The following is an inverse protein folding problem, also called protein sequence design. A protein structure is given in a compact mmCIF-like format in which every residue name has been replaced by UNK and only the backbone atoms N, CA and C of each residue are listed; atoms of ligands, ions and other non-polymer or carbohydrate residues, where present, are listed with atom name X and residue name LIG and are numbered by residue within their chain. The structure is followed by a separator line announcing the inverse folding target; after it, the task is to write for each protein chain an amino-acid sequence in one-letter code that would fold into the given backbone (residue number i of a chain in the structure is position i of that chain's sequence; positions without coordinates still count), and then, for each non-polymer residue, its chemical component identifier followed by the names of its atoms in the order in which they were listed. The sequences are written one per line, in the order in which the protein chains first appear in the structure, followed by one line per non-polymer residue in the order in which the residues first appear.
data_IF_600058166438
#
_entry.id   IF_600058166438
#
_cell.length_a   1.000
_cell.length_b   1.000
_cell.length_c   1.000
_cell.angle_alpha   90.00
_cell.angle_beta   90.00
_cell.angle_gamma   90.00
#
_symmetry.space_group_name_H-M   'P 1'
#
loop_
_entity.id
_entity.type
_entity.pdbx_description
1 polymer ?
#
# COMPACT_ATOMS: atom_id res chain seq x y z
N UNK A 1 -54.68 -0.34 30.21
CA UNK A 1 -53.31 -0.61 30.10
C UNK A 1 -52.21 -0.50 28.99
N UNK A 2 -51.44 0.21 28.70
CA UNK A 2 -50.97 0.84 27.63
C UNK A 2 -49.50 -0.09 27.75
N UNK A 3 -49.32 -1.50 26.69
CA UNK A 3 -48.56 -2.24 26.35
C UNK A 3 -47.17 -1.07 25.98
N UNK A 4 -46.09 -1.13 26.56
CA UNK A 4 -44.93 -0.57 25.97
C UNK A 4 -44.29 -1.49 25.13
N UNK A 5 -43.74 -1.39 23.49
CA UNK A 5 -42.98 -2.35 22.58
C UNK A 5 -41.86 -1.92 23.50
N UNK A 6 -40.89 -3.46 23.56
CA UNK A 6 -39.99 -3.43 23.75
C UNK A 6 -39.03 -2.46 22.47
N UNK A 7 -38.45 -1.22 22.77
CA UNK A 7 -37.04 -1.07 21.76
C UNK A 7 -36.36 -2.18 21.47
N UNK A 8 -36.39 -2.09 19.81
CA UNK A 8 -35.45 -3.03 19.58
C UNK A 8 -33.95 -3.19 19.41
N UNK A 9 -33.42 -3.94 20.28
CA UNK A 9 -32.31 -3.79 20.65
C UNK A 9 -31.71 -3.71 19.25
N UNK A 10 -30.54 -2.62 18.60
CA UNK A 10 -29.68 -2.46 17.80
C UNK A 10 -29.04 -3.57 17.66
N UNK A 11 -29.00 -4.40 16.58
CA UNK A 11 -28.20 -5.72 16.48
C UNK A 11 -26.69 -4.91 16.46
N UNK A 12 -26.07 -5.54 17.62
CA UNK A 12 -24.15 -5.15 17.67
C UNK A 12 -23.80 -5.68 16.33
N UNK A 13 -23.33 -4.83 15.78
CA UNK A 13 -22.64 -5.35 14.48
C UNK A 13 -21.31 -5.65 14.81
N UNK A 14 -21.03 -6.48 14.24
CA UNK A 14 -19.10 -7.21 14.92
C UNK A 14 -18.48 -6.33 14.51
N UNK A 15 -17.85 -6.27 15.29
CA UNK A 15 -16.31 -5.08 15.82
C UNK A 15 -16.81 -3.95 16.47
N UNK A 16 -18.23 -3.54 17.29
CA UNK A 16 -18.74 -3.25 18.47
C UNK A 16 -18.71 -1.08 17.53
N UNK A 17 -18.77 -0.48 18.94
CA UNK A 17 -19.02 1.02 18.19
C UNK A 17 -18.03 0.90 17.56
N UNK A 18 -16.54 0.96 18.35
CA UNK A 18 -15.31 1.47 17.80
C UNK A 18 -15.28 1.48 16.72
N UNK A 19 -15.13 0.16 15.88
CA UNK A 19 -15.49 -0.29 14.32
C UNK A 19 -16.10 0.81 13.35
N UNK A 20 -17.31 0.74 14.44
CA UNK A 20 -18.82 1.63 13.35
C UNK A 20 -18.11 3.32 13.14
N UNK A 21 -17.67 3.46 14.55
CA UNK A 21 -17.17 4.68 14.52
C UNK A 21 -16.38 5.29 12.82
N UNK A 22 -15.32 4.20 13.23
CA UNK A 22 -13.92 4.10 12.27
C UNK A 22 -14.59 4.17 10.22
N UNK A 23 -15.32 3.08 10.77
CA UNK A 23 -15.97 2.86 8.99
C UNK A 23 -16.81 4.36 8.87
N UNK A 24 -17.66 4.69 9.42
CA UNK A 24 -18.30 5.91 9.21
C UNK A 24 -17.42 6.92 8.74
N UNK A 25 -17.04 7.28 9.97
CA UNK A 25 -15.48 8.56 9.55
C UNK A 25 -14.73 8.09 8.79
N UNK A 26 -14.10 7.28 8.27
CA UNK A 26 -13.05 7.12 7.30
C UNK A 26 -14.12 7.28 5.72
N UNK A 27 -15.18 6.56 5.50
CA UNK A 27 -16.08 6.75 4.67
C UNK A 27 -16.29 8.28 4.43
N UNK A 28 -16.19 9.14 5.04
CA UNK A 28 -16.73 10.54 5.28
C UNK A 28 -15.48 11.10 5.15
N UNK A 29 -14.71 10.73 5.55
CA UNK A 29 -13.30 11.37 5.02
C UNK A 29 -12.38 11.34 3.95
N UNK A 30 -12.92 10.11 3.29
CA UNK A 30 -12.39 9.62 2.24
C UNK A 30 -13.37 10.76 0.76
N UNK A 31 -14.44 10.87 1.20
CA UNK A 31 -15.61 11.32 0.08
C UNK A 31 -15.54 12.98 0.54
N UNK A 32 -15.19 13.41 1.65
CA UNK A 32 -15.80 14.80 2.22
C UNK A 32 -14.47 15.35 2.35
N UNK A 33 -12.96 14.74 2.32
CA UNK A 33 -11.92 15.37 3.27
C UNK A 33 -11.81 15.67 4.58
N UNK A 34 -10.29 15.08 5.39
CA UNK A 34 -10.06 15.28 6.78
C UNK A 34 -11.48 16.80 7.11
N UNK A 35 -11.11 18.13 6.69
CA UNK A 35 -11.79 19.08 6.81
C UNK A 35 -13.24 19.07 7.20
N UNK A 36 -13.69 18.48 5.79
CA UNK A 36 -15.22 18.51 5.68
C UNK A 36 -16.14 17.60 6.39
N UNK A 37 -14.88 16.76 6.82
CA UNK A 37 -15.65 15.76 8.38
C UNK A 37 -15.41 16.63 9.76
N UNK A 38 -17.07 16.47 10.11
CA UNK A 38 -17.39 16.30 11.50
C UNK A 38 -17.02 15.36 12.48
N UNK A 39 -17.01 15.08 13.78
CA UNK A 39 -17.50 14.73 15.05
C UNK A 39 -19.03 14.16 14.85
N UNK A 40 -19.75 15.54 15.03
CA UNK A 40 -20.97 15.17 15.26
C UNK A 40 -22.15 14.56 13.91
N UNK A 41 -20.96 15.05 12.45
CA UNK A 41 -21.30 14.35 11.43
C UNK A 41 -21.64 12.96 11.09
N UNK A 42 -20.35 12.37 11.78
CA UNK A 42 -19.82 10.74 11.95
C UNK A 42 -20.85 10.60 13.21
N UNK A 43 -21.24 11.59 14.44
CA UNK A 43 -21.88 10.22 15.42
C UNK A 43 -23.36 10.42 15.19
N UNK A 44 -23.93 11.46 14.40
CA UNK A 44 -25.38 11.30 13.93
C UNK A 44 -25.87 10.03 13.12
N UNK A 45 -24.35 9.81 11.92
CA UNK A 45 -25.13 8.89 11.31
C UNK A 45 -24.79 7.66 11.74
N UNK A 46 -23.50 7.21 12.76
CA UNK A 46 -23.49 5.89 13.60
C UNK A 46 -24.62 5.85 14.50
N UNK A 47 -25.60 6.72 14.98
CA UNK A 47 -26.91 7.24 15.62
C UNK A 47 -26.35 6.82 17.57
N UNK A 48 -25.38 7.57 17.74
CA UNK A 48 -24.90 8.11 19.11
C UNK A 48 -24.31 9.17 19.36
N UNK A 49 -24.30 9.50 20.31
CA UNK A 49 -23.97 11.08 20.90
C UNK A 49 -22.32 11.72 20.91
N UNK A 50 -21.91 12.49 20.56
CA UNK A 50 -20.83 13.19 20.44
C UNK A 50 -19.73 12.64 21.89
N UNK A 51 -20.68 12.25 23.39
CA UNK A 51 -19.68 12.00 23.81
C UNK A 51 -18.57 10.33 23.95
N UNK A 52 -19.80 9.71 23.25
CA UNK A 52 -19.20 8.59 23.00
C UNK A 52 -17.97 8.52 21.85
N UNK A 53 -17.91 9.36 20.92
CA UNK A 53 -16.63 9.49 20.24
C UNK A 53 -15.37 9.56 21.29
N UNK A 54 -15.40 10.55 22.17
CA UNK A 54 -14.46 10.79 22.83
C UNK A 54 -14.34 10.05 24.04
N UNK A 55 -14.97 9.05 23.86
CA UNK A 55 -14.81 7.11 25.34
C UNK A 55 -13.63 6.77 24.12
N UNK A 56 -13.66 7.07 22.47
CA UNK A 56 -13.06 6.05 22.01
C UNK A 56 -11.56 6.44 21.64
N UNK A 57 -12.24 7.94 21.00
CA UNK A 57 -10.84 9.09 20.27
C UNK A 57 -10.66 10.11 20.57
N UNK A 58 -10.01 10.43 21.16
CA UNK A 58 -9.74 11.62 21.88
C UNK A 58 -10.15 12.87 21.05
N UNK A 59 -9.36 12.64 19.27
CA UNK A 59 -9.47 13.85 18.45
C UNK A 59 -9.54 12.88 17.06
N UNK A 60 -10.18 13.75 16.26
CA UNK A 60 -10.23 13.74 15.09
C UNK A 60 -9.42 13.39 14.50
N UNK A 61 -7.64 13.41 14.31
CA UNK A 61 -6.78 13.07 14.21
C UNK A 61 -6.65 11.70 14.43
N UNK A 62 -6.76 10.91 15.91
CA UNK A 62 -6.69 9.98 16.33
C UNK A 62 -7.35 9.06 15.76
N UNK A 63 -8.81 9.44 15.52
CA UNK A 63 -9.54 8.29 14.27
C UNK A 63 -9.06 8.36 12.76
N UNK A 64 -8.61 9.55 12.28
CA UNK A 64 -7.93 9.53 11.03
C UNK A 64 -6.75 8.67 10.81
N UNK A 65 -6.23 8.78 12.15
CA UNK A 65 -4.84 7.87 12.24
C UNK A 65 -5.16 6.01 11.96
N UNK A 66 -6.16 6.48 12.77
CA UNK A 66 -7.16 4.36 12.62
C UNK A 66 -7.54 4.20 11.98
N UNK A 67 -8.34 5.14 11.51
CA UNK A 67 -8.68 4.83 9.55
C UNK A 67 -7.43 4.66 8.59
N UNK A 68 -6.25 5.27 8.63
CA UNK A 68 -5.34 4.98 7.56
C UNK A 68 -4.61 3.38 8.27
N UNK A 69 -4.20 3.79 9.74
CA UNK A 69 -3.89 2.46 9.52
C UNK A 69 -4.66 1.06 9.47
N UNK A 70 -5.97 0.88 9.63
CA UNK A 70 -7.01 -0.08 9.44
C UNK A 70 -6.64 -0.75 7.96
N UNK A 71 -6.68 1.34 6.94
CA UNK A 71 -6.79 1.01 6.00
C UNK A 71 -5.14 0.47 5.22
N UNK A 72 -4.20 0.12 5.77
CA UNK A 72 -2.90 0.07 5.43
C UNK A 72 -2.56 -1.66 6.10
N UNK A 73 -3.36 -2.32 6.87
CA UNK A 73 -3.16 -3.38 7.58
C UNK A 73 -3.18 -4.75 6.25
N UNK A 74 -3.82 -4.58 5.33
CA UNK A 74 -3.69 -5.88 4.90
C UNK A 74 -2.29 -5.67 3.62
N UNK A 75 -2.13 -4.56 3.47
CA UNK A 75 -0.76 -3.58 2.96
C UNK A 75 0.64 -4.62 3.43
N UNK A 76 0.41 -4.23 4.58
CA UNK A 76 1.24 -4.65 5.56
C UNK A 76 1.67 -6.24 5.70
N UNK A 77 0.43 -6.89 5.75
CA UNK A 77 1.05 -8.26 5.62
C UNK A 77 1.93 -8.77 4.11
N UNK A 78 1.10 -8.11 3.01
CA UNK A 78 1.87 -8.45 1.86
C UNK A 78 3.73 -8.04 1.90
N UNK A 79 3.52 -6.99 2.47
CA UNK A 79 4.93 -6.55 2.40
C UNK A 79 5.91 -7.26 3.72
N UNK A 80 5.34 -8.01 4.72
CA UNK A 80 5.91 -8.52 5.31
C UNK A 80 6.35 -10.14 4.62
N UNK A 81 5.42 -10.67 3.85
CA UNK A 81 5.16 -11.75 3.32
C UNK A 81 6.39 -11.30 1.89
N UNK A 82 6.25 -10.20 1.12
CA UNK A 82 7.40 -9.98 0.19
C UNK A 82 9.08 -9.76 0.65
N UNK A 83 8.78 -9.12 2.09
CA UNK A 83 10.29 -9.06 2.98
C UNK A 83 10.85 -10.44 3.33
N UNK A 84 9.74 -11.25 3.93
CA UNK A 84 10.22 -12.65 4.05
C UNK A 84 10.78 -13.34 3.04
N UNK A 85 10.33 -13.34 1.47
CA UNK A 85 10.85 -13.85 0.80
C UNK A 85 12.76 -13.26 0.28
N UNK A 86 12.55 -12.51 0.29
CA UNK A 86 13.89 -12.04 0.29
C UNK A 86 15.31 -12.53 1.19
N UNK A 87 14.39 -13.25 2.73
CA UNK A 87 15.69 -14.29 2.56
C UNK A 87 16.46 -15.23 1.97
N UNK A 88 15.48 -15.73 1.08
CA UNK A 88 15.66 -16.84 0.07
C UNK A 88 16.43 -16.44 -1.43
N UNK A 89 15.73 -15.02 -1.82
CA UNK A 89 15.72 -14.48 -3.28
C UNK A 89 15.87 -13.01 -3.15
N UNK A 90 16.76 -12.31 -2.22
CA UNK A 90 17.03 -11.36 -2.00
C UNK A 90 16.71 -10.04 -3.29
N UNK A 91 17.39 -10.08 -4.24
CA UNK A 91 17.53 -9.37 -5.79
C UNK A 91 15.92 -9.74 -6.39
N UNK A 92 15.33 -10.35 -6.23
CA UNK A 92 14.05 -10.61 -7.00
C UNK A 92 13.18 -10.00 -6.11
N UNK A 93 13.51 -10.17 -4.78
CA UNK A 93 12.32 -9.55 -3.59
C UNK A 93 12.26 -7.84 -3.56
N UNK A 94 13.25 -7.32 -4.13
CA UNK A 94 13.19 -5.98 -4.37
C UNK A 94 12.36 -5.36 -5.37
N UNK A 95 12.45 -6.28 -6.76
CA UNK A 95 12.04 -5.54 -7.69
C UNK A 95 10.55 -6.14 -7.87
N UNK A 96 9.97 -7.84 -7.07
CA UNK A 96 8.81 -7.71 -6.75
C UNK A 96 7.93 -6.49 -5.79
N UNK A 97 9.15 -6.20 -4.80
CA UNK A 97 8.44 -5.60 -3.88
C UNK A 97 7.50 -3.92 -4.84
N UNK A 98 8.72 -3.35 -5.51
CA UNK A 98 8.20 -2.26 -6.53
C UNK A 98 6.82 -2.66 -7.32
N UNK A 99 7.22 -3.84 -7.83
CA UNK A 99 6.26 -4.31 -8.59
C UNK A 99 5.11 -4.59 -8.26
N UNK A 100 4.53 -5.00 -7.39
CA UNK A 100 3.64 -5.42 -5.92
C UNK A 100 2.74 -3.93 -5.97
N UNK A 101 3.72 -2.71 -5.15
CA UNK A 101 3.26 -1.56 -5.44
C UNK A 101 2.68 -0.55 -6.57
N UNK A 102 3.31 -1.17 -7.78
CA UNK A 102 3.15 -0.44 -8.64
C UNK A 102 1.52 -1.13 -9.30
N UNK A 103 1.11 -1.72 -9.34
CA UNK A 103 -0.16 -3.20 -9.35
C UNK A 103 -0.83 -2.92 -7.98
N UNK A 104 -1.16 -2.37 -6.71
CA UNK A 104 -1.54 -1.96 -6.05
C UNK A 104 -1.99 -0.57 -6.38
N UNK A 105 -1.36 0.19 -6.67
CA UNK A 105 -1.33 1.85 -7.27
C UNK A 105 -2.37 1.73 -8.45
N UNK A 106 -2.11 1.19 -9.28
CA UNK A 106 -3.31 1.03 -10.30
C UNK A 106 -4.72 0.31 -9.95
N UNK A 107 -4.64 -0.37 -9.11
CA UNK A 107 -5.72 -1.33 -8.79
C UNK A 107 -6.76 0.21 -7.95
N UNK A 108 -5.95 0.66 -6.94
CA UNK A 108 -6.14 1.79 -5.94
C UNK A 108 -7.05 2.63 -6.57
N UNK A 109 -5.95 3.38 -8.02
CA UNK A 109 -6.67 4.52 -8.33
C UNK A 109 -8.28 4.20 -9.57
N UNK A 110 -8.03 2.96 -9.94
CA UNK A 110 -8.87 2.52 -11.03
C UNK A 110 -10.25 2.24 -9.65
N UNK A 111 -10.30 2.25 -8.82
CA UNK A 111 -10.86 1.78 -7.47
C UNK A 111 -11.58 3.36 -6.96
N UNK A 112 -10.98 4.35 -6.89
CA UNK A 112 -11.15 5.61 -6.34
C UNK A 112 -10.82 7.10 -7.21
N UNK A 113 -11.09 6.61 -8.14
CA UNK A 113 -10.27 7.82 -8.79
C UNK A 113 -11.75 8.34 -9.33
N UNK A 114 -11.85 9.79 -9.32
CA UNK A 114 -13.23 10.71 -9.15
C UNK A 114 -14.08 10.42 -7.41
N UNK A 115 -13.72 9.71 -6.65
CA UNK A 115 -14.49 9.18 -5.23
C UNK A 115 -13.70 9.74 -4.31
N UNK A 116 -12.52 9.81 -4.57
CA UNK A 116 -11.83 10.76 -3.37
C UNK A 116 -11.79 11.82 -3.33
N UNK A 117 -11.48 12.00 -2.21
CA UNK A 117 -10.96 13.51 -1.70
C UNK A 117 -9.77 13.47 -2.09
N UNK A 118 -9.02 15.07 -2.31
CA UNK A 118 -7.60 15.04 -2.72
C UNK A 118 -6.62 15.00 -1.97
N UNK A 119 -6.80 15.60 -0.54
CA UNK A 119 -6.16 15.70 0.88
C UNK A 119 -6.36 14.65 1.14
N UNK A 120 -7.06 13.69 1.46
CA UNK A 120 -6.84 12.02 1.40
C UNK A 120 -6.08 11.32 0.25
N UNK A 121 -6.23 11.39 -0.84
CA UNK A 121 -5.36 10.68 -1.66
C UNK A 121 -3.87 11.03 -1.50
N UNK A 122 -3.36 12.23 -1.07
CA UNK A 122 -2.27 12.73 -0.53
C UNK A 122 -1.62 12.19 0.79
N UNK A 123 -2.67 12.02 1.61
CA UNK A 123 -1.75 11.46 2.59
C UNK A 123 -2.24 10.13 2.67
N UNK A 124 -2.49 9.13 1.75
CA UNK A 124 -2.82 8.22 1.86
C UNK A 124 -1.28 7.47 0.30
N UNK A 125 -0.86 8.74 -0.20
CA UNK A 125 0.40 8.68 -0.80
C UNK A 125 1.26 8.85 0.03
N UNK A 126 1.70 9.58 1.50
CA UNK A 126 2.29 9.58 2.07
C UNK A 126 2.87 9.02 2.91
N UNK A 127 1.68 8.20 3.51
CA UNK A 127 2.19 7.12 4.66
C UNK A 127 2.13 6.02 3.44
N UNK A 128 1.74 5.83 2.41
CA UNK A 128 2.28 4.83 1.86
C UNK A 128 3.89 4.74 1.55
N UNK A 129 4.48 5.79 1.72
CA UNK A 129 6.22 5.78 1.23
C UNK A 129 6.90 5.52 2.32
N UNK A 130 6.42 6.06 3.65
CA UNK A 130 6.46 5.86 4.88
C UNK A 130 6.34 4.12 6.01
N UNK A 131 5.11 4.01 4.91
CA UNK A 131 4.85 2.42 5.90
C UNK A 131 5.77 1.45 5.15
N UNK A 132 6.20 1.50 3.70
CA UNK A 132 7.25 0.73 2.85
C UNK A 132 8.65 0.72 3.25
N UNK A 133 9.14 1.51 4.24
CA UNK A 133 10.36 1.61 4.36
C UNK A 133 10.95 0.96 5.19
N UNK A 134 10.76 0.18 6.24
CA UNK A 134 11.28 -0.52 7.12
C UNK A 134 11.25 -2.19 6.14
N UNK A 135 10.44 -2.30 5.25
CA UNK A 135 10.54 -3.49 4.60
C UNK A 135 11.73 -3.59 3.41
N UNK A 136 11.83 -2.14 3.24
CA UNK A 136 12.77 -1.88 1.99
C UNK A 136 13.68 -2.11 2.70
N UNK A 137 14.30 -1.65 3.77
CA UNK A 137 15.62 -1.57 5.00
C UNK A 137 15.82 -3.22 4.76
N UNK A 138 14.57 -4.12 5.43
CA UNK A 138 14.72 -5.28 5.57
C UNK A 138 15.40 -6.04 4.41
N UNK A 139 14.80 -5.79 3.20
CA UNK A 139 15.48 -6.34 1.93
C UNK A 139 17.16 -5.78 1.82
N UNK A 140 17.31 -4.70 1.77
CA UNK A 140 18.60 -3.97 1.83
C UNK A 140 19.46 -4.73 2.77
N UNK A 141 19.23 -4.72 3.76
CA UNK A 141 20.30 -5.56 5.14
C UNK A 141 20.28 -7.13 4.47
N UNK A 142 19.23 -7.60 3.69
CA UNK A 142 19.22 -9.01 3.58
C UNK A 142 20.46 -9.06 2.20
N UNK A 143 20.25 -8.13 1.32
CA UNK A 143 21.10 -8.26 0.12
C UNK A 143 22.52 -7.56 0.44
N UNK A 144 23.29 -6.54 1.63
CA UNK A 144 24.30 -7.03 2.06
C UNK A 144 25.15 -8.56 2.34
N UNK A 145 24.15 -9.12 3.18
CA UNK A 145 24.40 -10.49 3.42
C UNK A 145 24.74 -11.66 2.33
N UNK A 146 24.52 -10.91 1.57
CA UNK A 146 24.45 -11.55 0.36
C UNK A 146 25.74 -10.92 -0.74
N UNK A 147 26.46 -9.89 -0.50
CA UNK A 147 27.59 -9.54 -1.10
C UNK A 147 27.22 -8.30 -1.85
N UNK A 148 26.12 -7.18 -1.85
CA UNK A 148 25.63 -6.14 -1.94
C UNK A 148 26.24 -4.78 -1.04
N UNK A 149 27.09 -4.04 -1.73
CA UNK A 149 27.52 -2.88 -0.94
C UNK A 149 26.92 -1.62 -1.46
N UNK A 150 25.96 -0.99 -0.78
CA UNK A 150 25.24 0.05 -0.84
C UNK A 150 25.78 1.24 -0.40
N UNK A 151 25.92 2.02 -1.28
CA UNK A 151 26.67 3.64 -1.14
C UNK A 151 26.26 4.38 -0.34
N UNK A 152 25.43 3.64 0.38
CA UNK A 152 25.02 4.85 1.58
C UNK A 152 24.30 3.38 2.93
N UNK A 153 24.09 3.68 4.00
CA UNK A 153 23.69 3.28 5.10
C UNK A 153 22.15 2.31 4.62
N UNK A 154 21.80 1.18 5.21
CA UNK A 154 20.61 0.63 5.04
C UNK A 154 19.32 1.47 5.28
N UNK A 155 19.24 2.37 6.63
CA UNK A 155 18.40 3.00 6.95
C UNK A 155 18.04 4.26 5.63
N UNK A 156 19.04 5.36 5.34
CA UNK A 156 18.93 5.88 4.36
C UNK A 156 19.05 5.67 3.14
N UNK A 157 19.38 4.43 2.74
CA UNK A 157 19.02 3.81 1.29
C UNK A 157 17.74 3.69 1.14
N UNK A 158 16.59 2.72 2.18
CA UNK A 158 15.30 2.65 2.32
C UNK A 158 14.81 3.71 1.90
N UNK A 159 15.02 4.92 2.90
CA UNK A 159 14.43 6.11 2.46
C UNK A 159 14.27 6.64 1.25
N UNK A 160 15.78 6.73 0.77
CA UNK A 160 16.17 7.14 -0.63
C UNK A 160 15.47 6.29 -2.04
N UNK A 161 15.40 5.41 -1.59
CA UNK A 161 14.42 4.37 -2.50
C UNK A 161 12.73 4.35 -2.24
N UNK A 162 12.60 4.25 -1.21
CA UNK A 162 10.84 4.62 -0.86
C UNK A 162 10.51 5.87 -1.71
N UNK A 163 10.88 6.96 -0.98
CA UNK A 163 10.80 8.20 -1.27
C UNK A 163 10.89 8.78 -2.73
N UNK A 164 11.93 8.46 -3.92
CA UNK A 164 12.51 8.28 -4.92
C UNK A 164 11.63 7.64 -6.12
N UNK A 165 12.13 6.12 -5.77
CA UNK A 165 11.16 5.30 -6.55
C UNK A 165 9.83 4.99 -6.35
N UNK A 166 9.40 5.09 -5.17
CA UNK A 166 8.14 5.01 -4.54
C UNK A 166 7.87 6.51 -5.24
N UNK A 167 7.69 7.42 -4.79
CA UNK A 167 7.25 8.85 -5.43
C UNK A 167 6.80 8.50 -7.16
N UNK A 168 8.12 8.13 -7.65
CA UNK A 168 7.72 8.04 -8.84
C UNK A 168 6.72 7.13 -9.58
N UNK A 169 6.38 6.07 -8.70
CA UNK A 169 5.24 4.83 -8.90
C UNK A 169 4.03 5.63 -8.31
N UNK A 170 4.03 5.89 -7.34
CA UNK A 170 3.04 7.00 -6.90
C UNK A 170 2.21 8.02 -7.78
N UNK A 171 3.41 9.26 -8.70
CA UNK A 171 3.21 9.83 -9.75
C UNK A 171 1.77 10.04 -10.52
N UNK A 172 0.84 10.49 -10.55
CA UNK A 172 -0.45 10.89 -10.90
C UNK A 172 -1.03 10.42 -12.43
N UNK A 173 0.35 11.09 -13.17
CA UNK A 173 1.25 10.82 -14.80
C UNK A 173 1.90 9.54 -14.67
N UNK A 174 1.97 8.38 -14.26
CA UNK A 174 2.74 7.14 -13.96
C UNK A 174 2.51 6.75 -15.19
N UNK A 175 2.38 6.64 -16.88
CA UNK A 175 2.16 6.13 -17.79
C UNK A 175 4.02 5.87 -18.46
N UNK A 176 4.59 6.86 -18.05
CA UNK A 176 6.33 6.71 -18.40
C UNK A 176 6.85 5.63 -17.70
N UNK A 177 6.25 5.22 -16.02
CA UNK A 177 6.98 4.52 -15.53
C UNK A 177 7.68 3.43 -15.83
N UNK A 178 6.70 2.32 -17.23
CA UNK A 178 6.92 1.63 -17.55
C UNK A 178 8.35 1.34 -18.49
N UNK A 179 8.37 2.88 -18.74
CA UNK A 179 9.46 2.95 -19.88
C UNK A 179 11.30 3.13 -19.26
N UNK A 180 10.85 3.91 -17.75
CA UNK A 180 11.47 4.07 -17.25
C UNK A 180 12.05 3.22 -16.27
N UNK A 181 11.40 1.99 -16.33
CA UNK A 181 11.76 0.86 -15.21
C UNK A 181 13.29 0.15 -15.89
N UNK A 182 13.68 0.17 -16.63
CA UNK A 182 15.10 -0.41 -16.83
C UNK A 182 16.22 0.62 -16.13
N UNK A 183 15.95 1.87 -16.31
CA UNK A 183 17.01 3.33 -15.87
C UNK A 183 16.96 2.92 -14.63
N UNK A 184 15.65 3.06 -14.07
CA UNK A 184 15.26 2.65 -12.59
C UNK A 184 16.05 1.79 -11.85
N UNK A 185 15.77 0.21 -12.73
CA UNK A 185 16.71 -1.04 -12.34
C UNK A 185 17.74 -0.75 -11.95
N UNK A 186 18.17 0.09 -13.07
CA UNK A 186 20.01 0.01 -13.62
C UNK A 186 20.52 1.19 -12.20
N UNK A 187 19.62 2.27 -12.06
CA UNK A 187 19.80 3.42 -11.02
C UNK A 187 20.33 2.43 -9.29
N UNK A 188 19.22 1.72 -8.90
CA UNK A 188 19.17 0.53 -8.15
C UNK A 188 20.14 -0.06 -7.99
N UNK A 189 20.78 -0.96 -9.04
CA UNK A 189 21.71 -1.71 -8.92
C UNK A 189 23.10 -1.07 -8.48
N UNK A 190 23.58 0.15 -9.74
CA UNK A 190 24.54 0.96 -9.04
C UNK A 190 24.58 1.43 -7.46
N UNK A 191 23.75 1.85 -7.45
CA UNK A 191 23.35 2.52 -5.40
C UNK A 191 23.77 1.57 -4.51
N UNK A 192 23.51 -0.12 -5.16
CA UNK A 192 23.76 -1.35 -4.30
C UNK A 192 24.71 -1.07 -4.28
N UNK A 193 25.75 -0.70 -5.08
CA UNK A 193 27.07 -1.43 -5.43
C UNK A 193 26.94 -2.96 -6.28
N UNK A 194 25.81 -3.21 -7.05
CA UNK A 194 26.10 -4.23 -8.19
C UNK A 194 26.62 -3.93 -9.43
N UNK A 195 27.29 -5.01 -9.68
CA UNK A 195 27.59 -4.60 -11.25
C UNK A 195 26.42 -5.13 -12.27
N UNK A 196 26.55 -4.98 -13.68
CA UNK A 196 25.34 -4.81 -14.51
C UNK A 196 25.48 -7.11 -14.47
N UNK A 197 26.78 -7.53 -14.25
CA UNK A 197 27.00 -8.99 -14.20
C UNK A 197 26.19 -9.36 -13.07
N UNK A 198 26.75 -8.99 -12.37
CA UNK A 198 26.16 -9.41 -11.21
C UNK A 198 24.63 -9.66 -10.83
N UNK A 199 24.23 -8.32 -10.97
CA UNK A 199 22.57 -8.08 -11.25
C UNK A 199 22.10 -9.15 -11.99
N UNK A 200 22.32 -9.30 -13.56
CA UNK A 200 22.05 -10.14 -14.20
C UNK A 200 21.99 -11.70 -14.02
N UNK A 201 23.18 -12.12 -13.37
CA UNK A 201 23.05 -13.51 -12.55
C UNK A 201 22.12 -13.62 -11.19
N UNK A 202 22.13 -12.64 -10.89
CA UNK A 202 20.84 -12.82 -9.71
C UNK A 202 19.81 -13.02 -10.44
N UNK A 203 19.40 -12.47 -11.37
CA UNK A 203 18.04 -12.52 -12.35
C UNK A 203 18.21 -13.67 -12.85
N UNK A 204 18.86 -14.14 -13.54
CA UNK A 204 19.13 -15.56 -14.29
C UNK A 204 18.58 -16.64 -13.25
N UNK A 205 19.55 -16.67 -12.19
CA UNK A 205 19.00 -17.65 -11.07
C UNK A 205 17.86 -17.58 -9.82
N UNK A 206 17.57 -16.38 -10.66
CA UNK A 206 15.72 -16.38 -9.93
C UNK A 206 15.08 -16.53 -11.16
N UNK A 207 15.26 -16.42 -12.56
CA UNK A 207 14.31 -16.95 -13.40
C UNK A 207 14.13 -18.26 -14.38
N UNK A 208 14.76 -18.85 -13.71
CA UNK A 208 14.85 -20.43 -14.65
C UNK A 208 13.52 -20.81 -14.98
N UNK A 209 12.70 -20.05 -15.46
CA UNK A 209 11.00 -20.16 -15.33
C UNK A 209 10.08 -19.37 -16.17
N UNK A 210 10.85 -17.69 -15.91
CA UNK A 210 9.48 -16.76 -15.79
C UNK A 210 9.46 -15.86 -16.72
N UNK A 211 9.99 -15.80 -17.90
CA UNK A 211 9.71 -15.09 -18.70
C UNK A 211 9.77 -15.73 -20.31
N UNK A 212 8.81 -16.74 -20.41
CA UNK A 212 8.40 -17.18 -22.02
C UNK A 212 7.16 -16.08 -22.15
N UNK A 213 7.23 -15.46 -23.38
CA UNK A 213 5.61 -14.37 -23.44
C UNK A 213 4.81 -15.40 -23.67
N UNK A 214 3.81 -15.55 -22.91
CA UNK A 214 2.73 -16.10 -23.18
C UNK A 214 2.30 -16.67 -24.72
N UNK A 215 2.69 -17.70 -25.18
CA UNK A 215 2.39 -17.71 -26.27
C UNK A 215 0.95 -17.47 -26.72
N UNK A 216 0.55 -17.03 -27.85
CA UNK A 216 -0.65 -16.67 -28.74
C UNK A 216 -1.33 -17.95 -29.14
N UNK A 217 -2.05 -18.84 -28.68
CA UNK A 217 -2.70 -19.80 -29.00
C UNK A 217 -3.16 -19.05 -30.22
N UNK A 218 -2.85 -19.14 -31.57
CA UNK A 218 -3.09 -19.12 -32.37
C UNK A 218 -4.70 -19.89 -32.68
N UNK A 219 -5.61 -18.98 -32.95
CA UNK A 219 -7.13 -19.75 -33.33
C UNK A 219 -7.24 -20.72 -34.67
N UNK A 220 -7.14 -21.90 -34.58
CA UNK A 220 -7.33 -23.18 -35.94
C UNK A 220 -8.84 -22.34 -36.25
N UNK A 221 -8.43 -22.11 -37.27
CA UNK A 221 -8.97 -21.71 -38.75
C UNK A 221 -10.13 -23.50 -38.67
N UNK A 222 -11.44 -23.53 -38.61
CA UNK A 222 -11.98 -24.96 -38.67
C UNK A 222 -12.50 -24.20 -40.44
N UNK A 223 -12.21 -24.45 -41.19
CA UNK A 223 -12.77 -24.76 -42.55
C UNK A 223 -13.27 -25.99 -42.38
N UNK A 224 -14.42 -26.24 -42.61
CA UNK A 224 -15.21 -27.05 -43.89
C UNK A 224 -16.82 -27.18 -43.18
#
# INVERSE_FOLDING_TARGET
MITLLPMARKQMIEGGTKNRIREVGGRQIFEHGYDGTSVRGIMLEVGGEVGLFYYYYKTKDELFTDVLDHFFEPYRKDFEALAAEAKEKPYRALLRFFSYIKREVRAFRAKYEGNMHRTVRWAIREQTLTVIEPYIEDIIRTLMTCGAKPTMDPHTMAIFLAHGLGSCILHEDADWVDEATDDMRRTVNLIMGLSEEESRKMFEDADGKANAPAAVEGEKENEM
#
